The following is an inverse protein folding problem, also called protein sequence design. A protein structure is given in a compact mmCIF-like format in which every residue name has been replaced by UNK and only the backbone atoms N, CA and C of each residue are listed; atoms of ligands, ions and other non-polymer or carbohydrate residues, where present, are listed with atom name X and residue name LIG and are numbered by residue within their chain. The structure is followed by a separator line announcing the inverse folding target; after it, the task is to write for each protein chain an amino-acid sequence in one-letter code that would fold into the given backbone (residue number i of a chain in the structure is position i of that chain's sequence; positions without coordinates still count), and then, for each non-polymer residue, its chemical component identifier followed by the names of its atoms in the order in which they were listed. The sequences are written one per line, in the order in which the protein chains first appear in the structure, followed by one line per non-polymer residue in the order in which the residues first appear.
data_IF_803437610412
#
_entry.id   IF_803437610412
#
_cell.length_a   1.000
_cell.length_b   1.000
_cell.length_c   1.000
_cell.angle_alpha   90.00
_cell.angle_beta   90.00
_cell.angle_gamma   90.00
#
_symmetry.space_group_name_H-M   'P 1'
#
loop_
_entity.id
_entity.type
_entity.pdbx_description
1 polymer ?
#
# COMPACT_ATOMS: atom_id res chain seq x y z
N UNK A 1 -0.53 12.13 -24.31
CA UNK A 1 -1.11 11.06 -23.51
C UNK A 1 -1.32 11.01 -22.54
N UNK A 2 -0.66 10.72 -21.56
CA UNK A 2 -0.06 10.59 -20.69
C UNK A 2 -1.33 11.76 -19.51
N UNK A 3 -1.77 12.94 -19.43
CA UNK A 3 -2.42 13.71 -19.16
C UNK A 3 -3.55 13.30 -19.04
N UNK A 4 -4.22 12.25 -20.71
CA UNK A 4 -5.60 11.86 -21.28
C UNK A 4 -6.08 13.29 -22.23
N UNK A 5 -5.01 14.52 -22.48
CA UNK A 5 -5.77 15.60 -23.33
C UNK A 5 -5.37 16.10 -24.72
N UNK A 6 -4.84 14.74 -25.18
CA UNK A 6 -4.07 14.65 -26.80
C UNK A 6 -5.23 15.17 -27.63
N UNK A 7 -6.15 14.85 -27.84
CA UNK A 7 -7.39 14.85 -28.61
C UNK A 7 -8.20 16.44 -28.02
N UNK A 8 -8.25 16.66 -26.55
CA UNK A 8 -8.57 18.35 -26.40
C UNK A 8 -7.59 19.40 -26.72
N UNK A 9 -6.31 18.64 -26.85
CA UNK A 9 -5.09 19.56 -26.96
C UNK A 9 -5.34 20.34 -28.48
N UNK A 10 -5.56 19.01 -29.06
CA UNK A 10 -5.42 19.10 -30.88
C UNK A 10 -6.55 19.73 -31.33
N UNK A 11 -7.93 19.32 -30.44
CA UNK A 11 -8.98 20.02 -30.89
C UNK A 11 -9.41 21.48 -30.36
N UNK A 12 -8.46 22.04 -29.73
CA UNK A 12 -8.32 23.34 -29.36
C UNK A 12 -7.19 24.08 -30.54
N UNK A 13 -6.34 23.46 -30.43
CA UNK A 13 -5.17 23.98 -31.58
C UNK A 13 -6.44 24.59 -33.16
N UNK A 14 -7.15 22.97 -33.31
CA UNK A 14 -7.57 23.49 -35.11
C UNK A 14 -8.44 23.76 -34.47
N UNK A 15 -9.47 24.84 -33.63
CA UNK A 15 -10.54 25.34 -33.66
C UNK A 15 -10.03 26.86 -33.99
N UNK A 16 -8.67 27.47 -34.35
CA UNK A 16 -8.51 28.37 -35.05
C UNK A 16 -8.10 27.87 -36.50
N UNK A 17 -9.46 28.23 -37.39
CA UNK A 17 -10.08 28.35 -38.27
C UNK A 17 -9.02 29.05 -39.29
N UNK A 18 -8.94 30.61 -39.01
CA UNK A 18 -8.38 31.21 -39.77
C UNK A 18 -6.77 30.56 -39.69
N UNK A 19 -5.83 30.60 -38.87
CA UNK A 19 -4.54 29.37 -38.80
C UNK A 19 -4.26 28.46 -39.41
N UNK A 20 -5.46 27.79 -39.86
CA UNK A 20 -5.18 26.73 -39.82
C UNK A 20 -5.74 26.97 -41.81
N UNK A 21 -6.36 27.52 -42.30
CA UNK A 21 -6.65 28.34 -43.86
C UNK A 21 -5.30 28.74 -43.85
N UNK A 22 -4.64 29.65 -43.22
CA UNK A 22 -2.86 30.46 -43.38
C UNK A 22 -2.16 29.62 -43.73
N UNK A 23 -2.05 28.35 -43.21
CA UNK A 23 -1.00 27.24 -43.06
C UNK A 23 -0.99 26.08 -44.27
N UNK A 24 -2.60 25.84 -44.40
CA UNK A 24 -2.86 24.43 -44.58
C UNK A 24 -3.60 24.85 -46.19
N UNK A 25 -3.01 23.88 -47.91
CA UNK A 25 -3.99 23.75 -48.67
C UNK A 25 -5.04 23.74 -48.30
N UNK A 26 -5.68 23.94 -49.35
CA UNK A 26 -7.34 22.99 -49.59
C UNK A 26 -7.80 21.77 -49.46
N UNK A 27 -6.81 21.14 -49.67
CA UNK A 27 -6.92 19.76 -49.27
C UNK A 27 -6.31 18.98 -48.53
N UNK A 28 -5.74 19.66 -47.87
CA UNK A 28 -4.68 18.78 -46.88
C UNK A 28 -5.66 18.70 -45.94
N UNK A 29 -5.68 17.13 -45.60
CA UNK A 29 -6.32 16.49 -44.05
C UNK A 29 -7.06 17.31 -42.56
N UNK A 30 -5.98 18.18 -42.30
CA UNK A 30 -6.71 19.18 -41.49
C UNK A 30 -7.57 20.36 -42.09
N UNK A 31 -7.93 20.47 -43.22
CA UNK A 31 -8.82 21.21 -43.74
C UNK A 31 -10.00 20.30 -44.07
N UNK A 32 -10.28 19.25 -43.96
CA UNK A 32 -11.12 18.46 -44.39
C UNK A 32 -12.18 18.15 -42.84
N UNK A 33 -13.07 18.73 -42.85
CA UNK A 33 -13.20 18.73 -41.61
C UNK A 33 -13.88 17.91 -40.94
N UNK A 34 -14.54 16.67 -42.15
CA UNK A 34 -15.26 15.52 -41.82
C UNK A 34 -14.00 14.39 -41.20
N UNK A 35 -12.89 14.10 -41.92
CA UNK A 35 -11.96 13.53 -41.27
C UNK A 35 -10.79 14.23 -40.12
N UNK A 36 -11.41 15.31 -40.10
CA UNK A 36 -10.65 16.09 -38.97
C UNK A 36 -11.05 15.51 -37.41
N UNK A 37 -12.58 15.67 -37.35
CA UNK A 37 -13.49 15.43 -36.85
C UNK A 37 -13.79 13.71 -36.54
N UNK A 38 -13.80 13.01 -37.23
CA UNK A 38 -13.24 11.39 -37.01
C UNK A 38 -11.95 11.05 -36.31
N UNK A 39 -10.96 11.81 -36.84
CA UNK A 39 -9.71 11.88 -36.44
C UNK A 39 -9.28 12.10 -34.70
N UNK A 40 -10.30 13.10 -34.20
CA UNK A 40 -9.83 13.51 -32.94
C UNK A 40 -11.08 12.92 -32.10
N UNK A 41 -11.89 12.07 -32.59
CA UNK A 41 -12.88 11.18 -32.38
C UNK A 41 -12.26 10.33 -31.41
N UNK A 42 -11.37 9.29 -32.62
CA UNK A 42 -10.29 8.37 -32.38
C UNK A 42 -9.52 8.53 -31.40
N UNK A 43 -8.45 9.94 -31.29
CA UNK A 43 -7.68 10.29 -29.94
C UNK A 43 -8.94 9.99 -28.79
N UNK A 44 -9.54 10.02 -28.46
CA UNK A 44 -10.69 10.09 -27.50
C UNK A 44 -10.36 8.76 -26.30
N UNK A 45 -10.00 7.42 -27.64
CA UNK A 45 -9.64 6.11 -27.22
C UNK A 45 -8.43 6.29 -26.06
N UNK A 46 -7.60 6.98 -26.30
CA UNK A 46 -6.10 6.90 -25.42
C UNK A 46 -6.58 7.70 -24.34
N UNK A 47 -7.78 8.57 -23.77
CA UNK A 47 -8.36 8.64 -22.67
C UNK A 47 -8.82 6.97 -21.60
N UNK A 48 -8.90 6.19 -22.29
CA UNK A 48 -9.19 4.83 -21.77
C UNK A 48 -8.55 3.80 -20.88
N UNK A 49 -6.98 4.51 -21.39
CA UNK A 49 -5.98 3.89 -20.49
C UNK A 49 -4.56 4.75 -20.27
N UNK A 50 -4.37 4.49 -18.76
CA UNK A 50 -3.45 5.30 -18.10
C UNK A 50 -2.00 4.71 -19.13
N UNK A 51 -1.29 6.10 -19.69
CA UNK A 51 -0.34 6.16 -20.06
C UNK A 51 0.87 6.87 -19.26
N UNK A 52 2.25 6.06 -19.11
CA UNK A 52 2.94 6.90 -18.50
C UNK A 52 4.20 7.00 -19.39
N UNK A 53 3.92 7.40 -20.85
CA UNK A 53 5.12 7.58 -21.63
C UNK A 53 5.98 8.50 -21.76
N UNK A 54 5.22 10.14 -20.81
CA UNK A 54 6.25 11.15 -20.55
C UNK A 54 7.11 10.56 -19.15
N UNK A 55 6.51 10.25 -18.03
CA UNK A 55 7.34 9.73 -17.07
C UNK A 55 8.24 8.91 -17.28
N UNK A 56 8.30 7.60 -18.11
CA UNK A 56 9.19 6.80 -18.20
C UNK A 56 9.94 7.29 -19.58
N UNK A 57 9.49 8.67 -20.02
CA UNK A 57 10.97 8.37 -21.07
C UNK A 57 11.45 9.63 -20.33
N UNK A 58 11.20 10.82 -19.67
CA UNK A 58 12.21 12.01 -19.05
C UNK A 58 12.61 11.65 -17.54
N UNK A 59 13.01 10.95 -17.02
CA UNK A 59 13.52 10.11 -16.08
C UNK A 59 14.40 11.00 -15.37
N UNK A 60 15.12 12.35 -15.89
CA UNK A 60 16.19 13.02 -15.19
C UNK A 60 15.67 14.56 -15.02
N UNK A 61 14.57 14.64 -15.25
CA UNK A 61 13.81 15.93 -15.86
C UNK A 61 13.17 16.54 -13.97
N UNK A 62 13.24 17.61 -13.55
CA UNK A 62 12.73 17.84 -12.64
C UNK A 62 11.49 18.09 -12.65
N UNK A 63 10.83 17.50 -11.43
CA UNK A 63 9.23 17.05 -11.63
C UNK A 63 8.76 18.26 -10.42
N UNK A 64 7.58 19.18 -10.22
CA UNK A 64 6.98 19.89 -9.12
C UNK A 64 6.24 18.74 -8.64
N UNK A 65 6.17 18.40 -7.52
CA UNK A 65 5.41 17.51 -6.52
C UNK A 65 4.65 18.36 -5.34
N UNK A 66 3.35 18.25 -5.54
CA UNK A 66 2.03 18.69 -4.29
C UNK A 66 2.30 17.86 -3.55
N UNK A 67 2.01 17.77 -2.03
CA UNK A 67 1.96 16.89 -1.16
C UNK A 67 0.99 17.43 -0.62
N UNK A 68 -0.15 16.87 -0.23
CA UNK A 68 -0.94 17.41 0.98
C UNK A 68 -1.64 16.61 1.63
N UNK A 69 -1.64 16.63 2.88
CA UNK A 69 -1.81 16.08 4.12
C UNK A 69 -3.45 16.08 4.70
N UNK A 70 -4.28 15.46 4.62
CA UNK A 70 -5.60 14.84 5.11
C UNK A 70 -5.64 14.50 6.54
N UNK A 71 -5.97 15.55 7.76
CA UNK A 71 -5.93 15.42 8.64
C UNK A 71 -7.72 14.89 9.03
N UNK A 72 -8.37 14.29 10.26
CA UNK A 72 -8.87 13.65 10.28
C UNK A 72 -9.90 14.56 11.17
N UNK A 73 -11.01 14.92 10.69
CA UNK A 73 -12.31 15.88 11.39
C UNK A 73 -12.83 15.17 12.60
N UNK A 74 -12.57 13.86 12.41
CA UNK A 74 -13.54 13.13 13.92
C UNK A 74 -13.40 14.13 15.24
N UNK A 75 -11.99 14.59 15.58
CA UNK A 75 -11.60 14.77 16.70
C UNK A 75 -11.56 16.28 16.50
N UNK A 76 -12.62 16.92 17.08
CA UNK A 76 -12.69 18.56 17.38
C UNK A 76 -11.83 18.71 18.71
N UNK A 77 -10.52 19.99 18.38
CA UNK A 77 -10.54 20.69 19.94
C UNK A 77 -8.70 20.59 20.00
N UNK A 78 -7.66 19.84 19.45
CA UNK A 78 -6.41 20.09 19.86
C UNK A 78 -4.97 20.29 18.61
N UNK A 79 -5.07 21.81 18.09
CA UNK A 79 -3.84 21.68 17.53
C UNK A 79 -2.98 20.66 17.51
N UNK A 80 -2.71 19.63 16.41
CA UNK A 80 -1.32 18.94 16.80
C UNK A 80 0.13 19.65 16.22
N UNK A 81 0.93 20.01 17.50
CA UNK A 81 1.94 21.01 18.15
C UNK A 81 3.52 19.98 17.49
N UNK A 82 3.50 19.00 17.40
CA UNK A 82 5.00 18.31 16.47
C UNK A 82 5.14 18.87 15.56
N UNK A 83 6.49 18.62 15.10
CA UNK A 83 7.24 18.97 13.66
C UNK A 83 6.95 17.79 12.71
N UNK A 84 6.04 17.84 11.29
CA UNK A 84 5.91 16.55 10.70
C UNK A 84 6.74 17.13 9.51
N UNK A 85 6.94 15.68 9.12
CA UNK A 85 7.67 15.41 7.66
C UNK A 85 7.04 14.14 6.94
N UNK A 86 7.43 14.03 5.96
CA UNK A 86 7.58 13.34 4.70
C UNK A 86 8.48 12.48 3.80
N UNK A 87 8.53 11.58 3.08
CA UNK A 87 9.71 11.10 2.46
C UNK A 87 8.91 10.26 1.04
N UNK A 88 8.79 10.76 -0.55
CA UNK A 88 7.87 10.21 -1.28
C UNK A 88 9.31 9.50 -1.67
N UNK A 89 8.44 8.44 -2.54
CA UNK A 89 9.04 7.30 -3.34
C UNK A 89 8.76 6.64 -4.40
N UNK A 90 9.03 6.49 -4.95
CA UNK A 90 8.25 5.92 -6.42
C UNK A 90 9.13 5.43 -7.39
N UNK A 91 8.90 4.39 -8.60
CA UNK A 91 9.55 3.31 -9.17
C UNK A 91 11.12 4.12 -9.62
N UNK A 92 11.40 5.47 -10.07
CA UNK A 92 12.80 6.01 -10.15
C UNK A 92 13.56 6.46 -8.66
N UNK A 93 12.98 6.97 -7.59
CA UNK A 93 13.98 7.70 -6.86
C UNK A 93 13.23 7.69 -5.69
N UNK A 94 13.71 8.56 -4.29
CA UNK A 94 12.77 9.11 -3.47
C UNK A 94 13.56 10.62 -2.78
N UNK A 95 12.64 11.18 -2.02
CA UNK A 95 13.01 12.36 -1.95
C UNK A 95 14.07 12.50 -0.63
N UNK A 96 13.89 11.65 -0.23
CA UNK A 96 14.40 11.95 1.71
C UNK A 96 13.42 12.68 2.48
N UNK A 97 14.25 13.06 3.75
CA UNK A 97 12.84 13.72 4.75
C UNK A 97 12.46 14.91 4.21
N UNK A 98 11.45 15.28 4.15
CA UNK A 98 11.47 16.63 3.61
C UNK A 98 10.29 16.99 5.15
N UNK A 99 10.47 18.54 5.46
CA UNK A 99 9.66 18.92 6.55
C UNK A 99 7.98 19.66 6.14
N UNK A 100 7.73 19.24 6.43
CA UNK A 100 5.82 19.66 6.33
C UNK A 100 5.71 20.96 7.30
N UNK A 101 5.60 22.58 6.99
CA UNK A 101 5.26 23.65 7.89
C UNK A 101 4.11 23.11 8.80
N UNK A 102 4.04 23.53 9.90
CA UNK A 102 3.08 23.10 11.25
C UNK A 102 1.90 23.46 10.66
N UNK A 103 1.77 24.67 9.89
CA UNK A 103 0.11 25.70 9.88
C UNK A 103 -0.14 25.31 8.35
N UNK A 104 0.19 24.79 7.55
CA UNK A 104 -0.30 24.53 5.97
C UNK A 104 -0.58 23.14 5.38
N UNK A 105 -0.23 21.95 6.13
CA UNK A 105 -0.45 20.55 5.90
C UNK A 105 -0.18 20.24 4.55
N UNK A 106 0.47 21.25 3.50
CA UNK A 106 0.86 20.48 2.47
C UNK A 106 1.96 21.57 2.05
N UNK A 107 3.38 20.95 1.20
CA UNK A 107 4.34 21.42 0.93
C UNK A 107 4.25 21.04 -0.77
N UNK A 108 4.52 21.59 -1.56
CA UNK A 108 5.16 21.85 -3.00
C UNK A 108 6.67 21.32 -3.23
N UNK A 109 7.39 20.73 -3.63
CA UNK A 109 8.48 20.42 -3.92
C UNK A 109 9.15 20.13 -5.10
N UNK A 110 10.25 20.45 -5.37
CA UNK A 110 10.79 19.85 -7.00
C UNK A 110 11.95 18.91 -7.17
N UNK A 111 11.77 18.18 -7.70
CA UNK A 111 12.94 17.03 -7.83
C UNK A 111 13.17 16.21 -8.88
N UNK A 112 14.22 15.28 -9.10
CA UNK A 112 14.02 14.35 -10.05
C UNK A 112 12.79 13.94 -10.26
N UNK A 113 12.88 13.42 -11.37
CA UNK A 113 11.32 12.08 -11.58
C UNK A 113 11.42 11.18 -10.75
N UNK A 114 10.55 11.49 -9.71
CA UNK A 114 10.20 9.69 -9.07
C UNK A 114 9.54 8.64 -10.01
N UNK A 115 8.85 9.04 -10.55
CA UNK A 115 8.36 7.75 -11.93
C UNK A 115 7.12 7.90 -10.79
N UNK A 116 6.66 6.50 -10.96
CA UNK A 116 5.09 6.21 -10.48
C UNK A 116 5.06 6.38 -8.83
N UNK A 117 4.31 6.81 -8.76
CA UNK A 117 4.75 6.71 -6.86
C UNK A 117 4.40 5.53 -6.47
N UNK A 118 4.99 5.30 -5.52
CA UNK A 118 4.62 3.71 -4.57
C UNK A 118 4.07 3.91 -3.14
N UNK A 119 5.01 4.70 -2.64
CA UNK A 119 5.07 4.64 -1.09
C UNK A 119 5.28 6.20 -0.72
N UNK A 120 4.95 7.14 0.62
CA UNK A 120 4.63 8.10 1.49
C UNK A 120 5.13 7.33 2.77
N UNK A 121 6.39 7.50 3.14
CA UNK A 121 6.42 7.69 4.93
C UNK A 121 6.57 9.13 5.37
N UNK A 122 5.34 9.56 6.51
CA UNK A 122 5.41 10.39 7.19
C UNK A 122 5.37 10.25 8.54
N UNK A 123 5.62 10.70 9.72
CA UNK A 123 6.24 11.11 10.49
C UNK A 123 6.00 12.13 11.37
N UNK A 124 6.45 12.54 12.91
CA UNK A 124 6.67 13.77 13.35
C UNK A 124 7.64 13.39 14.80
N UNK A 125 8.01 14.54 15.53
CA UNK A 125 9.68 14.59 16.15
C UNK A 125 9.07 14.42 17.85
N UNK A 126 7.45 13.66 17.90
CA UNK A 126 6.86 14.18 19.18
C UNK A 126 7.18 15.53 20.21
N UNK A 127 7.16 16.38 19.41
CA UNK A 127 7.64 17.09 20.26
C UNK A 127 6.78 18.55 20.54
N UNK A 128 5.94 19.35 21.39
CA UNK A 128 5.10 20.18 21.77
C UNK A 128 3.80 19.30 22.67
N UNK A 129 3.26 20.35 23.09
CA UNK A 129 2.21 19.44 24.22
C UNK A 129 0.87 18.48 23.49
N UNK A 130 0.73 18.55 22.72
CA UNK A 130 -0.42 17.84 21.63
C UNK A 130 0.78 17.14 20.23
N UNK A 131 1.35 15.65 20.45
CA UNK A 131 1.92 15.16 19.25
C UNK A 131 1.44 13.77 19.41
N UNK A 132 -0.14 14.46 18.98
CA UNK A 132 -0.71 13.16 18.99
C UNK A 132 -1.45 13.87 17.27
N UNK A 133 -1.39 12.96 16.25
CA UNK A 133 -1.56 13.27 14.85
C UNK A 133 -2.56 12.25 14.07
N UNK A 134 -3.82 12.41 14.12
CA UNK A 134 -4.80 11.44 13.19
C UNK A 134 -5.20 11.54 11.85
N UNK A 135 -4.35 11.10 11.19
CA UNK A 135 -4.07 11.25 9.67
C UNK A 135 -5.37 10.33 8.44
N UNK A 136 -6.00 10.67 8.08
CA UNK A 136 -7.04 10.09 7.19
C UNK A 136 -6.19 9.66 5.81
N UNK A 137 -5.77 10.14 5.25
CA UNK A 137 -4.91 10.10 4.03
C UNK A 137 -4.09 11.34 3.81
N UNK A 138 -2.75 11.11 2.94
CA UNK A 138 -2.05 11.71 2.10
C UNK A 138 -2.30 11.94 0.58
N UNK A 139 -2.21 13.20 -0.21
CA UNK A 139 -2.61 13.11 -1.56
C UNK A 139 -1.11 13.70 -1.86
N UNK A 140 -0.45 13.11 -3.12
CA UNK A 140 0.81 13.16 -3.54
C UNK A 140 0.35 13.59 -5.54
N UNK A 141 0.32 14.98 -5.97
CA UNK A 141 0.12 15.62 -7.33
C UNK A 141 1.71 15.35 -8.27
N UNK A 142 1.50 14.52 -9.17
CA UNK A 142 2.47 15.25 -10.06
C UNK A 142 1.83 16.60 -11.07
N UNK A 143 2.57 18.15 -10.88
CA UNK A 143 1.91 19.17 -11.36
C UNK A 143 2.21 19.15 -12.67
N UNK A 144 3.02 18.53 -13.42
CA UNK A 144 3.46 18.57 -14.48
C UNK A 144 2.76 17.25 -15.38
N UNK A 145 2.38 16.01 -15.25
CA UNK A 145 1.61 15.24 -15.35
C UNK A 145 0.03 15.61 -14.96
N UNK A 146 -0.73 16.07 -14.04
CA UNK A 146 -1.72 15.97 -12.72
C UNK A 146 -1.81 14.49 -12.93
N UNK A 147 -0.93 13.70 -12.43
CA UNK A 147 -1.29 12.29 -11.91
C UNK A 147 -1.49 12.78 -10.31
N UNK A 148 -2.57 11.87 -10.18
CA UNK A 148 -2.60 12.17 -8.26
C UNK A 148 -2.50 11.11 -7.51
N UNK A 149 -1.92 10.74 -6.61
CA UNK A 149 -1.59 9.67 -5.79
C UNK A 149 -2.37 9.67 -4.13
N UNK A 150 -3.24 8.35 -3.65
CA UNK A 150 -3.60 8.96 -2.94
C UNK A 150 -3.01 7.74 -1.91
N UNK A 151 -2.71 7.86 -0.69
CA UNK A 151 -1.61 7.10 0.33
C UNK A 151 -2.96 6.83 1.57
N UNK A 152 -3.63 6.22 1.98
CA UNK A 152 -4.88 5.60 2.90
C UNK A 152 -3.63 5.62 4.36
N UNK A 153 -3.77 6.63 5.38
CA UNK A 153 -3.76 6.01 6.38
C UNK A 153 -4.64 5.45 7.78
N UNK A 154 -5.53 6.64 7.84
CA UNK A 154 -6.77 6.49 8.83
C UNK A 154 -6.35 5.80 10.04
N UNK A 155 -4.96 6.14 10.87
CA UNK A 155 -4.34 6.25 12.20
C UNK A 155 -3.75 7.22 12.91
N UNK A 156 -3.75 6.62 13.97
CA UNK A 156 -3.20 7.44 14.77
C UNK A 156 -1.13 7.28 14.68
N UNK A 157 -0.51 9.00 14.62
CA UNK A 157 0.39 8.53 14.89
C UNK A 157 0.95 9.33 16.18
N UNK A 158 1.63 8.78 17.18
CA UNK A 158 2.05 9.63 18.36
C UNK A 158 1.67 8.54 20.14
N UNK A 159 2.87 8.88 20.80
CA UNK A 159 2.39 7.95 21.98
C UNK A 159 1.64 7.66 22.36
N UNK A 160 1.01 6.51 22.83
CA UNK A 160 -0.08 6.50 24.22
C UNK A 160 -1.62 6.51 23.03
N UNK A 161 -0.96 6.52 21.95
CA UNK A 161 -2.55 6.27 20.58
C UNK A 161 -2.40 5.07 19.74
N UNK A 162 -3.26 4.48 19.53
CA UNK A 162 -3.05 3.21 18.92
C UNK A 162 -2.06 2.40 19.49
N UNK A 163 -0.71 2.19 17.94
CA UNK A 163 -0.05 0.92 18.54
C UNK A 163 1.17 1.73 18.90
N UNK A 164 1.03 3.27 19.20
CA UNK A 164 2.47 4.10 19.67
C UNK A 164 3.35 4.40 18.51
N UNK A 165 3.09 4.35 17.77
CA UNK A 165 3.66 4.78 16.39
C UNK A 165 3.88 6.18 16.04
N UNK A 166 5.31 7.00 15.51
CA UNK A 166 5.45 8.39 15.33
C UNK A 166 5.48 8.31 14.42
N UNK A 167 5.80 7.18 12.98
CA UNK A 167 5.97 7.28 11.50
C UNK A 167 5.76 5.83 11.22
N UNK A 168 4.65 6.32 9.65
CA UNK A 168 4.13 4.92 9.26
C UNK A 168 4.48 5.25 7.72
N UNK A 169 4.60 4.15 7.23
CA UNK A 169 4.61 3.84 5.60
C UNK A 169 3.40 3.71 5.07
N UNK A 170 2.66 4.45 4.12
CA UNK A 170 1.81 4.55 3.40
C UNK A 170 2.17 3.90 1.93
N UNK A 171 0.88 3.34 1.16
CA UNK A 171 1.20 2.70 -0.27
C UNK A 171 0.26 3.55 -0.85
N UNK A 172 0.58 4.09 -2.08
CA UNK A 172 0.25 4.86 -2.66
C UNK A 172 -0.69 4.43 -3.97
N UNK A 173 -2.10 4.68 -4.49
CA UNK A 173 -3.06 4.37 -5.44
C UNK A 173 -3.22 5.35 -6.40
N UNK A 174 -2.77 4.60 -7.46
CA UNK A 174 -3.31 5.97 -8.53
C UNK A 174 -4.73 6.79 -8.59
N UNK A 175 -5.11 8.05 -8.56
CA UNK A 175 -6.20 8.06 -8.62
C UNK A 175 -6.79 8.26 -9.89
N UNK A 176 -7.94 7.56 -10.24
CA UNK A 176 -8.32 7.70 -11.36
C UNK A 176 -9.56 8.76 -11.59
N UNK A 177 -9.61 9.60 -12.46
CA UNK A 177 -10.90 10.82 -12.30
C UNK A 177 -11.52 10.19 -12.23
N UNK A 178 -12.96 10.23 -11.63
CA UNK A 178 -14.16 9.65 -11.86
C UNK A 178 -14.95 10.74 -12.56
N UNK A 179 -15.47 10.43 -13.76
CA UNK A 179 -16.67 10.84 -14.72
C UNK A 179 -17.50 10.93 -13.73
N UNK A 180 -18.02 11.82 -12.62
CA UNK A 180 -19.11 11.79 -11.92
C UNK A 180 -19.86 12.97 -12.61
N UNK A 181 -19.22 14.09 -13.11
CA UNK A 181 -19.87 15.37 -13.87
C UNK A 181 -19.41 15.82 -15.26
N UNK A 182 -20.02 14.78 -16.01
CA UNK A 182 -20.22 14.81 -17.68
C UNK A 182 -21.25 13.81 -17.94
N UNK A 183 -22.91 14.43 -17.49
CA UNK A 183 -23.56 13.52 -18.12
C UNK A 183 -24.22 14.24 -19.48
N UNK A 184 -24.30 12.86 -20.54
CA UNK A 184 -24.78 12.74 -21.48
C UNK A 184 -24.46 13.05 -23.14
N UNK A 185 -23.61 12.21 -23.59
CA UNK A 185 -24.07 11.57 -24.68
C UNK A 185 -23.82 10.16 -25.15
N UNK A 186 -24.37 9.14 -25.57
CA UNK A 186 -24.58 8.14 -26.24
C UNK A 186 -23.37 7.00 -26.38
N UNK A 187 -23.69 6.07 -25.23
CA UNK A 187 -22.12 4.73 -25.73
C UNK A 187 -23.12 3.84 -26.14
N UNK A 188 -22.50 3.33 -27.13
CA UNK A 188 -22.87 1.63 -27.00
C UNK A 188 -22.36 0.63 -25.37
N UNK A 189 -22.74 0.00 -25.50
CA UNK A 189 -21.97 -0.55 -24.38
C UNK A 189 -20.93 -1.72 -24.45
N UNK A 190 -20.18 -1.26 -23.17
CA UNK A 190 -18.74 -1.79 -23.53
C UNK A 190 -18.97 -3.25 -23.50
N UNK A 191 -17.74 -4.04 -24.04
CA UNK A 191 -17.45 -5.46 -24.16
C UNK A 191 -17.40 -6.11 -22.42
N UNK A 192 -18.25 -6.67 -22.33
CA UNK A 192 -18.29 -6.97 -21.20
C UNK A 192 -16.94 -8.04 -20.42
N UNK A 193 -16.06 -7.32 -19.58
CA UNK A 193 -15.46 -7.99 -18.79
C UNK A 193 -15.82 -9.06 -18.19
N UNK A 194 -15.25 -10.13 -17.84
CA UNK A 194 -16.02 -11.14 -17.22
C UNK A 194 -15.82 -10.77 -15.73
N UNK A 195 -17.26 -10.65 -14.90
CA UNK A 195 -16.92 -9.73 -13.77
C UNK A 195 -15.59 -10.34 -12.51
N UNK A 196 -14.83 -9.80 -12.68
CA UNK A 196 -13.91 -9.93 -11.07
C UNK A 196 -14.55 -9.02 -10.36
N UNK A 197 -15.65 -9.74 -9.73
CA UNK A 197 -16.99 -9.08 -8.62
C UNK A 197 -16.09 -9.25 -7.14
N UNK A 198 -15.63 -8.13 -6.97
CA UNK A 198 -14.83 -7.53 -5.60
C UNK A 198 -16.46 -6.53 -5.43
N UNK A 199 -17.23 -7.43 -4.40
CA UNK A 199 -17.93 -6.71 -3.48
C UNK A 199 -17.52 -5.50 -3.30
N UNK A 200 -17.52 -4.83 -3.38
CA UNK A 200 -16.88 -3.56 -2.66
C UNK A 200 -17.94 -3.36 -1.29
N UNK A 201 -17.02 -3.93 -0.23
CA UNK A 201 -17.56 -3.41 0.99
C UNK A 201 -17.59 -2.48 1.06
N UNK A 202 -19.02 -1.45 1.45
CA UNK A 202 -19.17 -0.47 1.34
C UNK A 202 -18.33 0.14 2.70
N UNK A 203 -17.54 1.12 2.77
CA UNK A 203 -16.52 2.22 3.99
C UNK A 203 -17.59 2.54 4.74
N UNK A 204 -18.40 2.20 5.61
CA UNK A 204 -18.51 2.44 6.87
C UNK A 204 -17.66 2.46 8.03
N UNK A 205 -17.05 3.76 8.10
CA UNK A 205 -16.72 4.55 9.56
C UNK A 205 -15.16 3.65 9.75
N UNK A 206 -13.68 3.77 10.10
CA UNK A 206 -12.66 3.02 10.53
C UNK A 206 -12.95 2.47 11.32
N UNK A 207 -13.95 2.57 12.34
CA UNK A 207 -14.50 2.00 13.40
C UNK A 207 -15.01 0.90 13.67
N UNK A 208 -15.33 0.32 12.84
CA UNK A 208 -16.96 -0.81 12.73
C UNK A 208 -15.96 -1.86 11.14
N UNK A 209 -15.10 -2.29 10.96
CA UNK A 209 -14.44 -2.93 9.93
C UNK A 209 -15.67 -4.38 10.63
N UNK A 210 -16.40 -4.78 9.91
CA UNK A 210 -17.31 -6.28 10.04
C UNK A 210 -16.21 -7.07 10.27
N UNK A 211 -16.44 -7.89 11.74
CA UNK A 211 -15.42 -9.24 11.76
C UNK A 211 -15.65 -10.43 10.57
N UNK A 212 -14.46 -10.26 9.90
CA UNK A 212 -14.72 -11.33 8.95
C UNK A 212 -14.85 -12.90 9.39
N UNK A 213 -15.60 -14.12 8.95
CA UNK A 213 -16.05 -15.28 8.96
C UNK A 213 -14.53 -15.72 8.14
N UNK A 214 -14.51 -17.26 8.43
CA UNK A 214 -12.87 -18.18 8.35
C UNK A 214 -12.68 -17.91 6.91
N UNK A 215 -14.00 -18.25 6.47
CA UNK A 215 -13.95 -18.53 4.89
C UNK A 215 -13.48 -16.88 4.11
N UNK A 216 -14.17 -15.94 4.42
CA UNK A 216 -13.66 -15.03 3.94
C UNK A 216 -12.35 -14.39 4.07
N UNK A 217 -11.83 -15.10 5.46
CA UNK A 217 -10.22 -14.51 5.80
C UNK A 217 -9.22 -15.48 4.49
N UNK A 218 -9.67 -16.87 4.49
CA UNK A 218 -9.09 -17.63 3.91
C UNK A 218 -9.41 -17.27 2.08
N UNK A 219 -10.24 -17.08 1.93
CA UNK A 219 -10.62 -16.54 0.47
C UNK A 219 -9.58 -14.58 0.36
N UNK A 220 -9.53 -14.02 1.53
CA UNK A 220 -9.03 -12.60 1.27
C UNK A 220 -7.40 -13.08 1.22
N UNK A 221 -7.02 -13.99 1.43
CA UNK A 221 -5.45 -14.36 1.84
C UNK A 221 -5.04 -14.85 0.30
N UNK A 222 -6.25 -16.13 0.06
CA UNK A 222 -6.06 -16.70 -1.40
C UNK A 222 -5.79 -15.68 -3.00
N UNK A 223 -6.88 -14.40 -2.53
CA UNK A 223 -6.99 -13.77 -3.33
C UNK A 223 -5.46 -12.67 -3.31
N UNK A 224 -4.88 -11.98 -2.50
CA UNK A 224 -3.73 -11.64 -1.96
C UNK A 224 -2.50 -12.19 -2.70
N UNK A 225 -2.38 -13.66 -2.47
CA UNK A 225 -1.35 -14.37 -2.65
C UNK A 225 -1.31 -14.78 -4.80
N UNK A 226 -2.89 -14.97 -5.01
CA UNK A 226 -3.64 -15.13 -6.31
C UNK A 226 -2.58 -13.48 -6.98
N UNK A 227 -2.45 -13.02 -6.48
CA UNK A 227 -2.44 -11.44 -6.84
C UNK A 227 -0.68 -11.05 -7.21
N UNK A 228 -0.11 -11.50 -5.96
CA UNK A 228 1.17 -12.07 -6.59
C UNK A 228 1.56 -13.07 -7.68
N UNK A 229 1.02 -13.83 -7.27
CA UNK A 229 1.51 -15.00 -8.59
C UNK A 229 0.85 -14.57 -9.93
N UNK A 230 0.21 -13.68 -9.80
CA UNK A 230 -0.26 -12.93 -11.47
C UNK A 230 0.72 -11.91 -11.94
N UNK A 231 1.14 -11.00 -10.85
CA UNK A 231 2.36 -10.28 -11.14
C UNK A 231 3.54 -10.71 -11.45
N UNK A 232 4.27 -12.01 -11.02
CA UNK A 232 5.47 -12.46 -11.37
C UNK A 232 4.85 -13.38 -12.71
N UNK A 233 3.96 -13.41 -13.42
CA UNK A 233 3.83 -14.31 -14.66
C UNK A 233 3.48 -12.81 -15.92
N UNK A 234 3.27 -11.94 -14.96
CA UNK A 234 3.36 -10.91 -16.35
C UNK A 234 4.88 -10.51 -16.66
N UNK A 235 4.98 -9.79 -18.05
CA UNK A 235 5.88 -9.40 -18.74
C UNK A 235 6.52 -8.32 -17.61
N UNK A 236 7.73 -8.08 -17.40
CA UNK A 236 8.54 -6.76 -16.57
C UNK A 236 7.76 -5.67 -16.75
N UNK A 237 7.61 -5.65 -18.25
CA UNK A 237 7.19 -4.17 -18.57
C UNK A 237 5.52 -3.78 -18.24
N UNK A 238 4.82 -4.71 -18.11
CA UNK A 238 3.31 -4.92 -17.35
C UNK A 238 2.82 -5.15 -16.09
N UNK A 239 4.22 -5.44 -15.64
CA UNK A 239 3.69 -5.55 -13.68
C UNK A 239 3.44 -4.34 -13.02
N UNK A 240 2.93 -4.30 -12.25
CA UNK A 240 2.05 -3.39 -11.44
C UNK A 240 3.00 -3.11 -10.44
N UNK A 241 2.81 -2.20 -9.19
CA UNK A 241 3.58 -2.08 -8.07
C UNK A 241 3.31 -3.34 -6.70
N UNK A 242 4.63 -4.68 -6.42
CA UNK A 242 4.10 -5.21 -5.92
C UNK A 242 4.14 -4.71 -4.62
N UNK A 243 4.87 -3.88 -4.17
CA UNK A 243 4.35 -3.00 -2.90
C UNK A 243 2.87 -2.59 -2.41
N UNK A 244 2.20 -2.58 -3.53
CA UNK A 244 0.58 -2.25 -3.35
C UNK A 244 -0.11 -4.22 -3.38
N UNK A 245 0.55 -4.79 -3.52
CA UNK A 245 0.19 -6.05 -3.46
C UNK A 245 0.56 -6.84 -2.04
N UNK A 246 1.47 -6.44 -1.61
CA UNK A 246 2.00 -7.07 -0.21
C UNK A 246 1.31 -6.11 0.79
N UNK A 247 1.61 -4.78 0.83
CA UNK A 247 1.02 -3.78 2.02
C UNK A 247 -0.26 -2.77 1.25
N UNK A 248 -0.41 -2.90 0.19
CA UNK A 248 -1.87 -2.27 0.15
C UNK A 248 -3.42 -2.38 0.82
N UNK A 249 -4.29 -1.68 0.18
CA UNK A 249 -5.90 -2.80 0.66
C UNK A 249 -5.75 -3.97 0.02
N UNK A 250 -6.35 -4.77 0.95
CA UNK A 250 -6.26 -6.09 0.85
C UNK A 250 -5.43 -7.27 0.18
N UNK A 251 -3.99 -6.03 0.43
CA UNK A 251 -2.65 -7.02 -0.05
C UNK A 251 -2.20 -7.97 0.93
N UNK A 252 -1.13 -8.85 1.00
CA UNK A 252 -0.81 -10.07 2.30
C UNK A 252 -0.78 -9.65 3.66
N UNK A 253 -0.64 -8.66 3.70
CA UNK A 253 -0.21 -7.62 5.08
C UNK A 253 -1.47 -7.75 5.72
N UNK A 254 -2.51 -7.33 4.89
CA UNK A 254 -3.49 -7.07 5.56
C UNK A 254 -4.43 -8.73 5.91
N UNK A 255 -4.20 -9.24 4.56
CA UNK A 255 -4.86 -10.78 4.54
C UNK A 255 -4.19 -11.56 5.90
N UNK A 256 -3.30 -11.39 6.05
CA UNK A 256 -2.37 -12.00 7.25
C UNK A 256 -2.68 -11.82 8.44
N UNK A 257 -3.03 -10.17 8.54
CA UNK A 257 -3.76 -9.69 10.09
C UNK A 257 -5.05 -9.73 10.19
N UNK A 258 -5.97 -9.94 9.31
CA UNK A 258 -6.77 -10.78 9.64
C UNK A 258 -6.60 -12.18 10.14
N UNK A 259 -6.15 -13.29 9.27
CA UNK A 259 -5.84 -14.20 10.06
C UNK A 259 -5.22 -14.20 11.39
N UNK A 260 -4.45 -13.59 12.05
CA UNK A 260 -4.19 -13.57 13.26
C UNK A 260 -4.84 -12.43 14.27
N UNK A 261 -5.64 -11.43 13.93
CA UNK A 261 -6.78 -11.37 14.21
C UNK A 261 -8.02 -11.77 14.73
N UNK A 262 -7.87 -13.35 14.00
CA UNK A 262 -9.09 -14.07 13.87
C UNK A 262 -9.26 -14.80 15.39
N UNK A 263 -10.05 -14.66 16.61
CA UNK A 263 -10.57 -15.56 17.67
C UNK A 263 -9.09 -14.45 19.21
N UNK A 264 -8.87 -13.79 18.76
CA UNK A 264 -7.46 -13.21 19.30
C UNK A 264 -8.11 -12.75 20.59
N UNK A 265 -7.66 -12.62 21.60
CA UNK A 265 -8.20 -12.39 23.11
C UNK A 265 -7.99 -11.42 23.27
N UNK A 266 -8.94 -10.14 23.45
CA UNK A 266 -8.78 -9.59 23.70
C UNK A 266 -9.73 -8.98 25.16
N UNK A 267 -8.25 -8.41 26.25
CA UNK A 267 -8.17 -8.24 27.76
C UNK A 267 -9.53 -7.60 27.89
N UNK A 268 -9.86 -7.44 28.77
CA UNK A 268 -11.40 -7.20 29.41
C UNK A 268 -11.06 -5.53 30.17
N UNK A 269 -9.70 -5.15 30.38
CA UNK A 269 -9.40 -3.80 30.36
C UNK A 269 -8.92 -2.88 29.99
N UNK A 270 -8.99 -2.00 29.27
CA UNK A 270 -8.58 -0.61 28.00
C UNK A 270 -7.09 -0.92 27.18
N UNK A 271 -6.78 -1.78 27.69
CA UNK A 271 -5.30 -1.90 26.78
C UNK A 271 -5.68 -2.79 25.56
N UNK A 272 -4.89 -2.13 24.59
CA UNK A 272 -5.42 -2.54 23.03
C UNK A 272 -4.08 -3.60 23.28
N UNK A 273 -4.51 -4.68 22.81
CA UNK A 273 -3.24 -5.84 22.51
C UNK A 273 -2.93 -6.17 20.89
N UNK A 274 -1.66 -5.85 20.32
CA UNK A 274 -1.77 -6.08 19.29
C UNK A 274 -0.94 -7.20 18.67
N UNK A 275 -0.78 -8.01 17.59
CA UNK A 275 -0.34 -8.97 17.25
C UNK A 275 1.05 -8.97 17.74
N UNK A 276 1.63 -8.21 17.52
CA UNK A 276 3.00 -7.88 17.64
C UNK A 276 3.23 -8.52 19.29
N UNK A 277 2.41 -7.73 20.33
CA UNK A 277 2.58 -8.56 21.79
C UNK A 277 2.44 -9.91 21.47
N UNK A 278 1.83 -10.35 20.77
CA UNK A 278 1.76 -12.35 20.56
C UNK A 278 2.98 -12.59 20.08
N UNK A 279 3.63 -12.22 19.13
CA UNK A 279 4.85 -12.45 18.17
C UNK A 279 6.25 -12.60 19.88
N UNK A 280 5.98 -11.26 20.58
CA UNK A 280 7.08 -10.81 21.27
C UNK A 280 7.54 -12.25 22.02
N UNK A 281 5.75 -12.30 22.70
CA UNK A 281 5.84 -13.42 24.07
C UNK A 281 6.39 -14.81 23.76
N UNK A 282 5.75 -14.74 22.37
CA UNK A 282 6.38 -16.50 21.48
C UNK A 282 7.78 -16.19 21.18
N UNK A 283 8.58 -14.96 20.60
CA UNK A 283 9.61 -15.14 20.92
C UNK A 283 10.80 -15.38 21.77
N UNK A 284 10.18 -14.72 22.98
CA UNK A 284 10.88 -14.95 24.31
C UNK A 284 10.53 -16.63 24.80
N UNK A 285 9.42 -17.13 24.25
CA UNK A 285 9.22 -18.35 24.60
C UNK A 285 10.23 -19.59 24.16
N UNK A 286 10.53 -19.16 22.54
CA UNK A 286 11.55 -19.67 21.66
C UNK A 286 12.86 -20.13 22.22
N UNK A 287 13.15 -18.78 22.66
CA UNK A 287 14.40 -18.38 23.17
C UNK A 287 15.03 -19.08 24.12
N UNK A 288 14.03 -19.48 24.94
CA UNK A 288 13.95 -19.87 26.66
C UNK A 288 13.65 -21.64 26.61
N UNK A 289 13.07 -21.93 25.65
CA UNK A 289 12.95 -23.60 25.43
C UNK A 289 14.29 -23.84 24.11
N UNK A 290 14.95 -23.49 23.35
CA UNK A 290 16.17 -23.34 22.79
C UNK A 290 17.28 -23.84 23.84
N UNK A 291 17.43 -23.05 24.84
CA UNK A 291 18.58 -22.80 26.28
C UNK A 291 18.41 -24.24 26.75
N UNK A 292 17.42 -24.97 26.63
CA UNK A 292 16.82 -26.05 27.46
C UNK A 292 16.98 -27.70 26.92
N UNK A 293 17.37 -27.68 25.49
CA UNK A 293 17.90 -28.91 24.80
C UNK A 293 16.74 -29.84 24.83
N UNK A 294 15.38 -29.15 24.84
CA UNK A 294 14.05 -29.77 24.96
C UNK A 294 13.47 -30.52 23.93
N UNK A 295 13.66 -30.22 22.65
CA UNK A 295 13.42 -30.32 21.02
C UNK A 295 14.60 -31.02 20.25
N UNK A 296 15.15 -32.16 19.80
CA UNK A 296 15.79 -32.67 19.13
C UNK A 296 15.20 -32.55 17.92
N UNK A 297 14.27 -32.19 16.96
CA UNK A 297 14.07 -31.46 15.65
C UNK A 297 14.32 -30.64 15.08
N UNK A 298 15.98 -30.86 14.43
CA UNK A 298 16.48 -29.91 13.67
C UNK A 298 15.87 -28.72 12.55
N UNK A 299 14.74 -29.34 12.26
CA UNK A 299 13.90 -28.38 11.35
C UNK A 299 13.55 -27.16 12.29
N UNK A 300 12.86 -27.78 13.19
CA UNK A 300 12.22 -26.89 13.93
C UNK A 300 13.23 -25.71 14.91
N UNK A 301 14.43 -26.33 15.08
CA UNK A 301 15.02 -25.14 15.85
C UNK A 301 15.68 -24.18 14.90
N UNK A 302 15.69 -24.56 13.34
CA UNK A 302 16.04 -23.83 12.42
C UNK A 302 15.55 -22.80 12.43
N UNK A 303 13.92 -23.28 12.09
CA UNK A 303 12.51 -22.14 12.18
C UNK A 303 12.44 -21.03 13.20
N UNK A 304 12.71 -21.34 14.07
CA UNK A 304 13.12 -20.88 15.69
C UNK A 304 14.30 -20.08 15.53
N UNK A 305 15.19 -20.15 15.01
CA UNK A 305 16.18 -19.24 15.20
C UNK A 305 16.55 -18.11 14.23
N UNK A 306 15.49 -18.49 12.98
CA UNK A 306 15.00 -17.90 11.62
C UNK A 306 14.66 -16.77 12.18
N UNK A 307 13.11 -17.04 12.68
CA UNK A 307 11.98 -16.30 13.54
C UNK A 307 12.50 -14.89 14.46
N UNK A 308 13.41 -15.91 15.33
CA UNK A 308 14.18 -15.02 16.64
C UNK A 308 15.00 -14.16 16.10
N UNK A 309 15.85 -14.51 14.78
CA UNK A 309 16.85 -13.29 13.86
C UNK A 309 16.20 -12.29 13.27
N UNK A 310 15.36 -12.63 13.17
CA UNK A 310 14.22 -11.73 12.45
C UNK A 310 13.55 -10.80 13.63
N UNK A 311 12.76 -11.15 14.49
CA UNK A 311 12.28 -10.28 15.71
C UNK A 311 13.12 -9.79 16.45
N UNK A 312 15.00 -9.70 16.29
CA UNK A 312 15.49 -9.27 16.96
C UNK A 312 15.98 -8.14 16.44
N UNK A 313 16.33 -8.40 15.11
CA UNK A 313 16.28 -6.96 13.93
C UNK A 313 15.18 -6.18 13.83
N UNK A 314 14.52 -6.54 13.50
CA UNK A 314 13.14 -5.46 13.85
C UNK A 314 13.25 -4.46 14.80
N UNK A 315 12.92 -5.28 16.31
CA UNK A 315 12.65 -4.75 17.33
C UNK A 315 14.54 -3.68 17.72
N UNK A 316 15.71 -4.21 17.46
CA UNK A 316 16.51 -3.08 16.98
C UNK A 316 16.60 -1.97 16.41
N UNK A 317 15.60 -1.91 15.74
CA UNK A 317 15.48 -0.70 15.08
C UNK A 317 15.12 0.36 15.44
N UNK A 318 16.02 1.84 14.83
CA UNK A 318 15.51 3.38 15.62
C UNK A 318 14.37 3.60 15.30
N UNK A 319 13.59 3.23 14.52
CA UNK A 319 12.48 3.59 13.89
C UNK A 319 11.40 3.89 14.43
N UNK A 320 10.56 4.07 14.59
CA UNK A 320 9.45 4.17 15.71
C UNK A 320 8.17 3.93 14.86
N UNK A 321 8.19 3.00 14.10
CA UNK A 321 6.88 2.37 12.97
C UNK A 321 5.66 1.76 13.68
N UNK A 322 5.77 2.12 15.29
CA UNK A 322 4.77 1.11 16.09
C UNK A 322 4.68 -0.82 15.68
N UNK A 323 3.89 -0.82 16.62
CA UNK A 323 3.51 -2.20 16.18
C UNK A 323 2.84 -2.83 14.76
N UNK A 324 2.05 -2.64 14.39
CA UNK A 324 1.68 -2.94 13.28
C UNK A 324 2.43 -2.84 12.16
N UNK A 325 3.56 -1.37 12.12
CA UNK A 325 4.60 -1.10 11.41
C UNK A 325 5.69 -2.53 11.64
N UNK A 326 5.92 -2.75 12.57
CA UNK A 326 6.87 -4.18 12.73
C UNK A 326 6.31 -5.38 12.49
N UNK A 327 4.81 -5.40 12.41
CA UNK A 327 4.10 -6.86 11.99
C UNK A 327 4.33 -6.50 10.36
N UNK A 328 3.73 -5.27 9.81
CA UNK A 328 3.82 -5.44 8.15
C UNK A 328 5.50 -5.42 7.77
N UNK A 329 6.31 -4.72 8.72
CA UNK A 329 7.92 -5.14 8.08
C UNK A 329 8.05 -6.74 8.66
N UNK A 330 8.11 -7.36 9.32
CA UNK A 330 8.06 -8.67 9.22
C UNK A 330 7.00 -9.79 8.78
N UNK A 331 5.86 -9.56 8.08
CA UNK A 331 5.82 -10.01 6.88
C UNK A 331 6.26 -9.91 5.42
N UNK A 332 6.64 -8.73 5.14
CA UNK A 332 7.26 -8.27 4.10
C UNK A 332 8.91 -9.15 3.61
N UNK A 333 9.42 -9.35 4.95
CA UNK A 333 10.77 -9.52 4.71
C UNK A 333 10.79 -11.36 4.92
N UNK A 334 9.43 -12.02 6.02
CA UNK A 334 9.19 -13.30 5.73
C UNK A 334 8.91 -13.97 4.06
N UNK A 335 8.26 -13.01 3.25
CA UNK A 335 7.74 -13.19 1.96
C UNK A 335 9.16 -12.92 0.87
N UNK A 336 9.88 -12.18 1.35
CA UNK A 336 11.32 -11.82 0.67
C UNK A 336 12.08 -12.89 0.45
N UNK A 337 12.27 -13.53 2.16
CA UNK A 337 13.20 -14.81 2.37
C UNK A 337 12.14 -16.07 2.32
N UNK A 338 10.97 -15.84 2.03
CA UNK A 338 10.00 -17.45 1.85
C UNK A 338 10.23 -17.98 3.14
N UNK A 339 10.21 -17.55 4.27
CA UNK A 339 9.81 -17.75 5.68
C UNK A 339 8.13 -17.63 6.19
N UNK A 340 7.47 -17.42 5.31
CA UNK A 340 5.62 -16.98 6.12
C UNK A 340 5.05 -18.17 6.51
N UNK A 341 5.52 -19.16 5.73
CA UNK A 341 4.93 -20.66 5.60
C UNK A 341 5.32 -21.45 7.31
N UNK A 342 6.62 -21.32 7.56
CA UNK A 342 7.79 -22.16 8.35
C UNK A 342 6.76 -21.34 10.03
N UNK A 343 6.56 -19.85 9.56
CA UNK A 343 6.08 -19.20 10.80
C UNK A 343 4.98 -19.11 11.05
N UNK A 344 4.40 -19.39 10.14
CA UNK A 344 3.13 -19.86 10.51
C UNK A 344 2.89 -21.18 11.26
N UNK A 345 3.61 -22.18 10.82
CA UNK A 345 3.51 -23.72 11.74
C UNK A 345 4.50 -23.59 12.47
N UNK A 346 5.05 -22.87 13.06
CA UNK A 346 5.84 -22.35 14.06
C UNK A 346 5.06 -21.64 15.46
N UNK A 347 3.94 -20.45 15.46
CA UNK A 347 3.19 -19.92 15.65
C UNK A 347 2.07 -20.49 16.19
N UNK A 348 1.74 -21.61 15.07
CA UNK A 348 0.27 -22.43 15.47
C UNK A 348 0.69 -23.44 16.30
N UNK A 349 1.68 -23.86 16.61
CA UNK A 349 2.59 -24.82 17.74
C UNK A 349 2.56 -24.13 19.22
N UNK A 350 2.82 -22.74 19.01
CA UNK A 350 3.18 -22.11 20.35
C UNK A 350 2.23 -22.59 21.31
N UNK A 351 2.96 -22.59 22.76
CA UNK A 351 2.05 -22.43 23.91
C UNK A 351 1.66 -21.57 24.00
N UNK A 352 2.26 -20.28 23.84
CA UNK A 352 1.49 -18.99 23.56
C UNK A 352 0.21 -18.83 23.57
N UNK A 353 0.05 -19.49 22.12
CA UNK A 353 -1.35 -19.14 21.43
C UNK A 353 -2.44 -20.14 22.14
N UNK A 354 -2.00 -20.62 22.62
CA UNK A 354 -3.35 -21.46 23.88
C UNK A 354 -4.12 -20.01 24.27
N UNK A 355 -2.73 -19.25 25.22
CA UNK A 355 -2.89 -18.24 26.21
C UNK A 355 -3.86 -17.43 25.96
N UNK A 356 -3.02 -16.58 24.44
CA UNK A 356 -3.38 -15.21 23.47
C UNK A 356 -4.54 -15.50 23.14
N UNK A 357 -5.02 -16.85 22.24
CA UNK A 357 -6.40 -17.49 21.29
C UNK A 357 -7.64 -17.98 21.87
N UNK A 358 -8.17 -17.28 21.57
CA UNK A 358 -9.87 -18.27 21.55
C UNK A 358 -9.94 -19.99 20.79
N UNK A 359 -10.82 -20.58 21.41
CA UNK A 359 -10.60 -22.33 20.76
C UNK A 359 -10.95 -22.10 19.59
N UNK A 360 -11.76 -21.21 18.97
CA UNK A 360 -12.46 -20.91 17.61
C UNK A 360 -11.75 -20.36 16.82
N UNK A 361 -9.90 -19.60 17.42
CA UNK A 361 -9.47 -19.27 16.37
C UNK A 361 -8.62 -19.90 14.71
N UNK A 362 -8.31 -19.18 14.31
CA UNK A 362 -8.20 -20.00 12.43
C UNK A 362 -6.67 -19.88 12.85
N UNK A 363 -5.59 -19.55 13.70
CA UNK A 363 -4.80 -20.54 13.88
C UNK A 363 -4.55 -21.48 14.91
N UNK A 364 -5.24 -21.53 15.35
CA UNK A 364 -5.63 -23.11 16.45
C UNK A 364 -6.14 -24.13 15.47
N UNK A 365 -6.79 -23.98 14.27
CA UNK A 365 -7.49 -25.30 13.54
C UNK A 365 -6.13 -25.40 12.61
N UNK A 366 -5.91 -26.74 12.80
CA UNK A 366 -5.10 -28.23 12.17
C UNK A 366 -5.14 -27.46 10.41
N UNK A 367 -6.20 -27.52 9.89
CA UNK A 367 -6.85 -28.07 9.06
C UNK A 367 -6.63 -26.72 7.94
N UNK A 368 -7.04 -25.92 8.55
CA UNK A 368 -7.19 -24.23 8.31
C UNK A 368 -5.23 -23.65 8.07
N UNK A 369 -5.03 -24.06 9.43
CA UNK A 369 -2.97 -23.73 9.34
C UNK A 369 -2.76 -24.58 7.75
N UNK A 370 -2.97 -25.71 7.79
CA UNK A 370 -2.40 -26.51 6.85
C UNK A 370 -2.45 -25.96 5.67
N UNK A 371 -4.45 -25.55 5.17
CA UNK A 371 -4.80 -24.69 3.96
C UNK A 371 -3.58 -23.17 3.88
N UNK A 372 -3.48 -22.63 5.21
CA UNK A 372 -2.75 -21.25 4.94
C UNK A 372 -1.63 -21.62 4.57
N UNK A 373 -0.50 -22.30 5.40
CA UNK A 373 0.99 -23.00 5.00
C UNK A 373 1.05 -23.55 3.56
N UNK A 374 0.05 -24.06 2.78
CA UNK A 374 0.11 -24.91 1.41
C UNK A 374 -0.20 -23.61 0.34
N UNK A 375 -1.48 -22.44 0.89
CA UNK A 375 -1.56 -21.38 -0.12
C UNK A 375 -0.06 -20.54 -0.31
N UNK A 376 0.77 -20.04 1.19
CA UNK A 376 1.86 -19.30 1.57
C UNK A 376 2.82 -19.48 0.69
N UNK A 377 3.06 -21.29 0.32
CA UNK A 377 4.32 -22.21 0.38
C UNK A 377 3.94 -21.96 -1.85
N UNK A 378 3.00 -21.57 -2.17
CA UNK A 378 3.15 -21.09 -3.54
C UNK A 378 3.66 -20.10 -3.78
N UNK A 379 4.29 -19.22 -2.81
CA UNK A 379 4.96 -17.64 -3.12
C UNK A 379 6.65 -18.08 -2.97
N UNK A 380 7.29 -19.16 -2.81
CA UNK A 380 8.58 -20.07 -2.75
C UNK A 380 9.23 -20.09 -4.40
N UNK A 381 8.61 -19.85 -5.58
CA UNK A 381 8.93 -19.59 -6.80
C UNK A 381 9.54 -18.71 -7.37
N UNK A 382 8.99 -17.24 -6.28
CA UNK A 382 9.36 -15.86 -6.72
C UNK A 382 9.81 -15.32 -6.06
N UNK A 383 10.84 -14.82 -6.78
CA UNK A 383 11.96 -13.97 -5.78
C UNK A 383 11.32 -12.24 -5.99
N UNK A 384 10.58 -12.29 -4.47
CA UNK A 384 10.51 -10.85 -4.22
C UNK A 384 11.00 -9.63 -3.41
N UNK A 385 11.12 -8.75 -4.26
CA UNK A 385 11.94 -7.75 -4.38
C UNK A 385 11.52 -6.60 -3.23
N UNK A 386 12.43 -6.13 -1.86
CA UNK A 386 11.08 -4.91 -1.63
C UNK A 386 11.94 -3.76 -1.52
N UNK A 387 10.84 -2.57 -1.55
CA UNK A 387 11.26 -1.23 -1.70
C UNK A 387 11.78 -0.90 -0.22
N UNK A 388 13.08 -0.12 -0.56
CA UNK A 388 13.57 0.12 0.51
C UNK A 388 12.90 1.18 1.81
N UNK A 389 12.00 1.66 1.26
CA UNK A 389 11.28 2.31 2.35
C UNK A 389 9.99 1.57 3.10
N UNK A 390 9.89 0.01 2.70
CA UNK A 390 9.35 -0.68 3.73
C UNK A 390 10.39 -1.63 4.50
N UNK A 391 11.65 -1.50 4.25
CA UNK A 391 13.22 -2.44 4.72
C UNK A 391 13.87 -1.96 5.63
N UNK A 392 13.41 0.27 5.47
CA UNK A 392 14.57 1.23 5.39
C UNK A 392 14.78 0.82 7.75
N UNK A 393 16.15 0.83 7.55
CA UNK A 393 17.02 0.56 8.99
C UNK A 393 17.08 -1.09 9.67
N UNK A 394 16.75 -1.74 8.39
CA UNK A 394 17.27 -3.34 9.15
C UNK A 394 18.53 -3.83 8.02
N UNK A 395 19.42 -4.87 9.08
CA UNK A 395 20.70 -5.04 7.82
C UNK A 395 20.50 -6.42 7.73
N UNK A 396 19.42 -7.29 7.44
CA UNK A 396 19.22 -8.63 7.27
C UNK A 396 18.55 -8.79 5.74
#
# INVERSE_FOLDING_TARGET
MEKKLLSRHLKKLLSDHELTKKLYKRYAFLRCDDEKEQFLYHLLSFNAVDYFCFTNVFTTIMIPYHVLVIPSKKLGGSMFTANPWVCVSGELAETGVLQIPKHTQEITFECQNLGKLTTVQMGHDNSGLYAKWLVEYVMVRNEITGHAYKFPCGRWLGKGVDDGSLERVLVGELVTPNSENEDRMCRTPPMQQSPGMMRRFVTISPNSKPKLNTGQIQEGVGEAINGIVKHFHKPEKERGSLTLLLCGEYGLVWALDQVFQHGFKSPRLFKNVFIWDFLEKSQVYFESAEQREVTPDENWQTRVCHFCQFMRAINSTSRNIGKDGKFQMLVCLGARDHLLHHWIALLADCPITVQMYEDTALIKDRSLVNSLIRVLQTLQEFNITLEASLVKGIGI
#
